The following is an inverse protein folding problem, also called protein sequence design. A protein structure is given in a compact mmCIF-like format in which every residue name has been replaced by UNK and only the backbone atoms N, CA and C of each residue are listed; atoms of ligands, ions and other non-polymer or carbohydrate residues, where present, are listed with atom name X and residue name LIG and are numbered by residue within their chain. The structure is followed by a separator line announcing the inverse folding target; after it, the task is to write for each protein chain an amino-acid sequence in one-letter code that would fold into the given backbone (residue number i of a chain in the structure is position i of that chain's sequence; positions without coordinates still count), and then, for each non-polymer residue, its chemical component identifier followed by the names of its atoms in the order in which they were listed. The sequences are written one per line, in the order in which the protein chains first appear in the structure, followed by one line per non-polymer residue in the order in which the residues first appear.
data_IF_907983466301
#
_entry.id   IF_907983466301
#
_cell.length_a   1.000
_cell.length_b   1.000
_cell.length_c   1.000
_cell.angle_alpha   90.00
_cell.angle_beta   90.00
_cell.angle_gamma   90.00
#
_symmetry.space_group_name_H-M   'P 1'
#
loop_
_entity.id
_entity.type
_entity.pdbx_description
1 polymer ?
#
# COMPACT_ATOMS: atom_id res chain seq x y z
N UNK A 1 7.05 3.95 8.35
CA UNK A 1 6.12 3.06 7.72
C UNK A 1 7.16 2.35 6.22
N UNK A 2 6.96 1.25 5.38
CA UNK A 2 8.21 0.81 4.82
C UNK A 2 7.69 1.21 3.04
N UNK A 3 8.30 1.92 2.30
CA UNK A 3 7.66 2.08 1.00
C UNK A 3 7.45 1.19 0.46
N UNK A 4 6.17 0.95 -0.36
CA UNK A 4 5.73 -0.02 -1.60
C UNK A 4 6.00 0.48 -2.65
N UNK A 5 5.74 1.20 -3.00
CA UNK A 5 5.55 1.79 -4.81
C UNK A 5 6.09 3.22 -4.95
N UNK A 6 7.32 3.69 -5.62
CA UNK A 6 7.44 5.23 -5.47
C UNK A 6 7.39 5.52 -7.49
N UNK A 7 6.33 6.28 -7.62
CA UNK A 7 5.77 6.28 -9.13
C UNK A 7 5.74 7.88 -9.58
N UNK A 8 6.06 8.49 -10.31
CA UNK A 8 5.32 9.89 -10.99
C UNK A 8 5.91 10.91 -9.63
N UNK A 9 6.65 10.36 -8.26
CA UNK A 9 7.11 11.41 -7.56
C UNK A 9 5.24 10.93 -6.54
N UNK A 10 4.66 10.26 -6.62
CA UNK A 10 3.80 9.83 -5.34
C UNK A 10 4.57 8.65 -4.58
N UNK A 11 4.57 7.97 -3.42
CA UNK A 11 4.88 7.18 -2.43
C UNK A 11 3.80 6.70 -1.89
N UNK A 12 3.65 5.28 -2.00
CA UNK A 12 2.96 4.56 -1.73
C UNK A 12 3.44 3.86 -0.48
N UNK A 13 2.62 3.57 0.40
CA UNK A 13 2.81 2.91 2.19
C UNK A 13 1.88 2.13 2.25
N UNK A 14 1.59 1.73 3.65
CA UNK A 14 0.82 1.12 4.74
C UNK A 14 0.88 2.57 5.74
N UNK A 15 -0.11 2.56 6.72
CA UNK A 15 -0.02 3.07 7.90
C UNK A 15 -0.14 1.73 9.18
N UNK A 16 0.42 2.25 10.10
CA UNK A 16 0.19 1.09 10.99
C UNK A 16 -0.89 2.08 12.10
N UNK A 17 -1.69 1.70 12.77
CA UNK A 17 -2.74 2.25 13.89
C UNK A 17 -4.05 2.93 13.35
N UNK A 18 -4.16 2.14 12.23
CA UNK A 18 -5.79 3.30 11.72
C UNK A 18 -6.61 2.27 12.30
N UNK A 19 -6.74 1.55 13.54
CA UNK A 19 -7.79 1.26 14.15
C UNK A 19 -8.43 -0.42 13.26
N UNK A 20 -9.77 -0.54 12.99
CA UNK A 20 -10.54 -1.61 12.53
C UNK A 20 -10.84 -1.04 11.09
N UNK A 21 -9.94 -0.43 10.51
CA UNK A 21 -10.37 0.34 8.68
C UNK A 21 -10.00 -0.95 7.79
N UNK A 22 -10.85 -1.66 7.15
CA UNK A 22 -10.40 -2.19 6.21
C UNK A 22 -8.95 -2.38 5.15
N UNK A 23 -8.30 -3.72 4.77
CA UNK A 23 -6.92 -3.36 4.60
C UNK A 23 -6.85 -1.97 3.10
N UNK A 24 -6.25 -1.10 3.60
CA UNK A 24 -5.75 0.26 2.67
C UNK A 24 -4.61 0.15 2.11
N UNK A 25 -3.80 1.14 1.14
CA UNK A 25 -2.68 1.70 1.10
C UNK A 25 -2.96 3.72 1.37
N UNK A 26 -2.19 3.94 1.32
CA UNK A 26 -2.02 5.55 1.45
C UNK A 26 -0.91 5.94 0.23
N UNK A 27 -1.47 6.88 -0.32
CA UNK A 27 -0.32 7.83 -1.53
C UNK A 27 0.04 9.03 -0.65
N UNK A 28 1.39 9.22 -0.89
CA UNK A 28 1.51 11.05 -0.86
C UNK A 28 2.33 11.22 -1.22
N UNK A 29 1.89 13.03 -1.99
CA UNK A 29 3.41 13.31 -2.79
C UNK A 29 2.86 15.03 -2.48
N UNK A 30 4.00 15.21 -1.81
CA UNK A 30 4.05 16.86 -1.17
C UNK A 30 3.69 17.34 -0.34
N UNK A 31 2.60 18.12 -0.40
CA UNK A 31 1.62 18.37 1.04
C UNK A 31 0.22 17.47 0.73
N UNK A 32 0.22 16.67 -0.65
CA UNK A 32 -1.07 15.70 -1.04
C UNK A 32 -1.13 14.41 -0.29
N UNK A 33 -2.37 14.18 0.06
CA UNK A 33 -2.60 12.60 0.70
C UNK A 33 -3.60 12.33 0.21
N UNK A 34 -3.94 10.92 -0.13
CA UNK A 34 -5.23 9.77 -0.34
C UNK A 34 -4.72 8.61 0.60
N UNK A 35 -6.14 8.06 0.52
CA UNK A 35 -6.12 6.61 0.53
C UNK A 35 -6.93 5.53 -0.50
N UNK A 36 -6.72 4.16 -0.58
CA UNK A 36 -6.97 3.48 -1.24
C UNK A 36 -7.72 2.12 -0.93
N UNK A 37 -8.56 1.21 -0.41
CA UNK A 37 -8.90 0.31 -0.39
C UNK A 37 -8.57 -0.63 -1.48
N UNK A 38 -8.20 -1.63 -0.58
CA UNK A 38 -7.78 -2.99 -1.21
C UNK A 38 -9.16 -3.97 -1.42
N UNK A 39 -8.95 -4.36 -2.73
CA UNK A 39 -9.71 -5.45 -2.97
C UNK A 39 -9.59 -6.65 -2.22
N UNK A 40 -10.93 -6.84 -1.32
CA UNK A 40 -10.26 -8.22 -0.27
C UNK A 40 -10.69 -9.66 -1.23
N UNK A 41 -11.54 -9.20 -2.27
CA UNK A 41 -11.85 -10.58 -3.49
C UNK A 41 -11.10 -10.94 -4.24
N UNK A 42 -10.85 -9.73 -5.27
CA UNK A 42 -9.99 -9.79 -6.11
C UNK A 42 -8.62 -9.40 -5.71
N UNK A 43 -7.50 -10.44 -5.64
CA UNK A 43 -5.94 -10.33 -5.80
C UNK A 43 -5.00 -11.38 -6.36
N UNK A 44 -3.89 -10.98 -7.18
CA UNK A 44 -3.25 -11.69 -7.73
C UNK A 44 -1.70 -11.18 -7.30
N UNK A 45 -1.15 -12.71 -6.92
CA UNK A 45 0.30 -12.82 -6.31
C UNK A 45 1.13 -13.82 -7.27
N UNK A 46 2.03 -13.15 -7.45
CA UNK A 46 2.85 -14.06 -8.51
C UNK A 46 4.37 -14.06 -7.10
N UNK A 47 5.05 -15.59 -7.04
CA UNK A 47 6.05 -15.49 -6.37
C UNK A 47 7.54 -15.28 -6.91
N UNK A 48 8.13 -14.54 -6.61
CA UNK A 48 9.31 -14.39 -7.32
C UNK A 48 10.44 -15.22 -7.02
N UNK A 49 10.66 -15.52 -5.54
CA UNK A 49 11.25 -16.50 -5.32
C UNK A 49 11.26 -16.98 -3.47
N UNK A 50 11.42 -18.25 -3.11
CA UNK A 50 11.34 -18.80 -2.12
C UNK A 50 12.69 -19.42 -1.50
N UNK A 51 13.19 -18.24 -0.31
CA UNK A 51 14.47 -19.50 0.31
C UNK A 51 14.29 -20.01 1.22
N UNK A 52 14.67 -21.47 1.60
CA UNK A 52 14.09 -22.35 2.52
C UNK A 52 15.23 -22.16 3.41
#
# INVERSE_FOLDING_TARGET
MPTILQILGWRFFFYANEANEPPHVHARKAEKECKYWLDREGYDLEEAFLIR
#
